data_IF_462722739289
#
_entry.id   IF_462722739289
#
_cell.length_a   1.000
_cell.length_b   1.000
_cell.length_c   1.000
_cell.angle_alpha   90.00
_cell.angle_beta   90.00
_cell.angle_gamma   90.00
#
_symmetry.space_group_name_H-M   'P 1'
#
loop_
_entity.id
_entity.type
_entity.pdbx_description
1 polymer ?
#
# COMPACT_ATOMS: atom_id res chain seq x y z
N UNK A 1 -0.74 -1.17 -15.70
CA UNK A 1 -0.30 -1.14 -14.36
C UNK A 1 -1.47 -0.17 -13.48
N UNK A 2 -2.25 -0.98 -12.74
CA UNK A 2 -2.65 -0.65 -11.81
C UNK A 2 -1.99 0.04 -10.20
N UNK A 3 -2.33 0.79 -9.85
CA UNK A 3 -1.75 0.98 -8.30
C UNK A 3 -2.87 1.62 -7.63
N UNK A 4 -3.52 0.55 -6.56
CA UNK A 4 -3.90 1.14 -5.26
C UNK A 4 -3.34 0.78 -3.99
N UNK A 5 -3.51 1.87 -3.09
CA UNK A 5 -2.69 2.40 -1.85
C UNK A 5 -3.60 3.13 -0.97
N UNK A 6 -3.54 2.39 0.53
CA UNK A 6 -4.06 3.44 1.25
C UNK A 6 -4.11 4.54 1.28
N UNK A 7 -2.71 5.37 1.60
CA UNK A 7 -2.04 6.55 1.30
C UNK A 7 -0.62 6.89 0.44
N UNK A 8 -0.63 7.99 0.05
CA UNK A 8 1.28 8.19 0.19
C UNK A 8 1.39 9.82 0.40
N UNK A 9 2.35 10.32 0.49
CA UNK A 9 2.94 11.64 -0.20
C UNK A 9 3.46 12.18 -1.49
N UNK A 10 2.77 13.33 -1.81
CA UNK A 10 2.79 14.36 -2.59
C UNK A 10 4.18 13.92 -3.66
N UNK A 11 4.83 13.82 -3.34
CA UNK A 11 6.54 13.28 -4.34
C UNK A 11 5.94 11.31 -4.38
N UNK A 12 5.30 10.99 -4.27
CA UNK A 12 5.39 9.79 -4.79
C UNK A 12 4.55 9.93 -6.11
N UNK A 13 2.93 10.71 -5.53
CA UNK A 13 1.96 11.10 -6.77
C UNK A 13 2.87 11.48 -7.98
N UNK A 14 3.88 12.02 -7.74
CA UNK A 14 4.02 13.44 -8.70
C UNK A 14 5.04 12.11 -9.46
N UNK A 15 5.52 10.77 -9.30
CA UNK A 15 6.69 9.64 -9.71
C UNK A 15 5.05 8.76 -10.79
N UNK A 16 3.72 8.53 -9.72
CA UNK A 16 3.29 7.33 -9.81
C UNK A 16 2.23 8.22 -11.59
N UNK A 17 1.79 9.32 -11.48
CA UNK A 17 1.33 10.02 -12.78
C UNK A 17 2.16 9.86 -14.21
N UNK A 18 3.58 9.37 -13.71
CA UNK A 18 4.01 9.58 -15.29
C UNK A 18 4.65 7.38 -15.59
N UNK A 19 4.15 6.92 -14.65
CA UNK A 19 4.66 5.44 -14.45
C UNK A 19 3.71 4.22 -13.97
N UNK A 20 1.99 4.97 -14.07
CA UNK A 20 1.38 3.83 -14.25
C UNK A 20 0.20 3.85 -14.85
N UNK A 21 -1.01 3.19 -15.38
CA UNK A 21 -2.02 3.69 -16.35
C UNK A 21 -3.38 3.94 -15.46
N UNK A 22 -3.01 3.60 -14.33
CA UNK A 22 -4.15 4.33 -13.07
C UNK A 22 -3.94 3.81 -11.56
N UNK A 23 -4.54 4.66 -11.01
CA UNK A 23 -3.72 4.69 -9.57
C UNK A 23 -5.68 4.69 -8.39
N UNK A 24 -5.79 4.37 -7.59
CA UNK A 24 -6.30 4.08 -6.25
C UNK A 24 -5.76 4.67 -5.53
N UNK A 25 -5.74 5.76 -4.87
CA UNK A 25 -5.12 6.34 -3.33
C UNK A 25 -6.58 7.15 -2.69
N UNK A 26 -6.83 6.21 -1.59
CA UNK A 26 -7.36 7.04 -0.53
C UNK A 26 -7.10 8.51 0.02
N UNK A 27 -6.13 8.51 0.24
CA UNK A 27 -5.69 10.10 1.03
C UNK A 27 -3.82 10.60 0.27
N UNK A 28 -3.84 11.77 0.46
CA UNK A 28 -2.81 11.77 -0.85
C UNK A 28 -1.90 13.05 0.92
N UNK A 29 -0.56 12.66 1.58
CA UNK A 29 -0.63 13.25 2.40
C UNK A 29 0.65 14.52 1.69
N UNK A 30 0.14 15.59 2.24
CA UNK A 30 0.89 16.91 2.09
C UNK A 30 1.97 16.87 3.07
N UNK A 31 2.00 16.84 3.84
CA UNK A 31 3.29 16.79 5.20
C UNK A 31 3.13 15.30 5.70
N UNK A 32 3.65 14.42 4.87
CA UNK A 32 4.30 13.12 5.09
C UNK A 32 5.29 12.88 5.94
N UNK A 33 5.02 12.21 7.34
CA UNK A 33 5.32 11.85 8.37
C UNK A 33 6.07 10.55 8.43
N UNK A 34 6.10 9.70 7.54
CA UNK A 34 6.57 8.31 7.55
C UNK A 34 5.32 7.65 7.58
N UNK A 35 5.45 6.39 7.19
CA UNK A 35 4.18 5.06 7.32
C UNK A 35 3.78 5.02 8.48
N UNK A 36 4.34 4.79 9.34
CA UNK A 36 4.28 4.46 10.90
C UNK A 36 3.22 5.24 11.71
N UNK A 37 3.19 7.00 11.23
CA UNK A 37 2.43 7.71 11.70
C UNK A 37 1.10 7.69 11.59
N UNK A 38 0.84 6.91 10.43
CA UNK A 38 -0.87 6.66 9.83
C UNK A 38 -0.99 5.34 10.20
N UNK A 39 -0.45 4.46 10.94
CA UNK A 39 -1.55 3.33 11.70
C UNK A 39 -0.58 3.46 12.78
N UNK A 40 -2.17 2.98 13.79
CA UNK A 40 -2.33 2.35 15.01
C UNK A 40 -1.45 1.25 15.53
N UNK A 41 -0.94 -0.03 14.75
CA UNK A 41 -0.28 -1.30 14.70
C UNK A 41 0.68 -0.94 13.91
N UNK A 42 2.03 -1.46 14.35
CA UNK A 42 2.62 -1.38 13.08
C UNK A 42 3.62 -2.51 12.82
N UNK A 43 3.15 -3.64 13.54
CA UNK A 43 3.67 -4.89 13.74
C UNK A 43 3.31 -5.66 12.76
N UNK A 44 4.89 -5.58 11.77
CA UNK A 44 4.43 -6.46 10.59
C UNK A 44 4.68 -7.99 10.69
N UNK A 45 3.54 -8.36 9.90
CA UNK A 45 3.39 -9.97 9.99
C UNK A 45 5.46 -10.88 9.76
N UNK A 46 5.71 -12.05 10.60
CA UNK A 46 6.65 -12.29 10.08
C UNK A 46 6.34 -13.23 8.65
N UNK A 47 7.64 -14.22 8.15
CA UNK A 47 7.91 -14.21 7.01
C UNK A 47 6.49 -15.56 6.69
N UNK A 48 6.64 -16.36 7.55
CA UNK A 48 5.64 -17.66 7.82
C UNK A 48 4.35 -17.22 8.04
N UNK A 49 3.74 -15.99 8.36
CA UNK A 49 2.68 -15.47 8.52
C UNK A 49 2.40 -14.62 6.84
N UNK A 50 3.36 -13.94 6.48
CA UNK A 50 3.33 -13.35 4.98
C UNK A 50 2.76 -14.71 4.09
N UNK A 51 3.85 -15.91 3.96
CA UNK A 51 3.48 -16.39 3.22
C UNK A 51 2.04 -17.14 3.24
N UNK A 52 1.71 -17.74 4.72
CA UNK A 52 0.18 -18.06 4.76
C UNK A 52 -0.80 -17.00 4.48
N UNK A 53 -0.58 -15.86 4.47
CA UNK A 53 -1.58 -15.15 3.92
C UNK A 53 -2.01 -14.57 2.58
N UNK A 54 -0.59 -15.06 2.03
CA UNK A 54 -0.79 -14.85 0.51
C UNK A 54 -1.53 -16.22 -0.05
N UNK A 55 -1.14 -17.64 0.50
CA UNK A 55 -1.69 -18.72 0.12
C UNK A 55 -3.32 -18.65 0.29
N UNK A 56 -3.73 -18.17 1.44
CA UNK A 56 -4.88 -18.30 2.19
C UNK A 56 -5.98 -16.70 0.95
N UNK A 57 -5.28 -15.51 0.53
CA UNK A 57 -5.95 -14.75 -0.63
C UNK A 57 -5.88 -15.94 -1.85
N UNK A 58 -4.87 -16.53 -2.43
CA UNK A 58 -5.16 -17.29 -3.73
C UNK A 58 -6.09 -18.18 -3.66
N UNK A 59 -5.97 -18.82 -2.81
CA UNK A 59 -6.79 -20.10 -2.33
C UNK A 59 -8.28 -19.61 -2.73
N UNK A 60 -8.65 -18.29 -1.91
CA UNK A 60 -9.84 -17.96 -1.47
C UNK A 60 -10.35 -16.83 -2.71
N UNK A 61 -9.59 -16.80 -3.75
CA UNK A 61 -9.67 -15.90 -4.95
C UNK A 61 -10.93 -16.82 -6.00
N UNK A 62 -11.86 -15.80 -6.08
CA UNK A 62 -13.31 -16.18 -7.22
C UNK A 62 -13.13 -14.75 -8.05
#
# INVERSE_FOLDING_TARGET
MVIAVPFCGVAAVDKLHMTVDEMHILDVKENFMGLNHYYEDNTLPSKEETIAKINQVILNWK
#
